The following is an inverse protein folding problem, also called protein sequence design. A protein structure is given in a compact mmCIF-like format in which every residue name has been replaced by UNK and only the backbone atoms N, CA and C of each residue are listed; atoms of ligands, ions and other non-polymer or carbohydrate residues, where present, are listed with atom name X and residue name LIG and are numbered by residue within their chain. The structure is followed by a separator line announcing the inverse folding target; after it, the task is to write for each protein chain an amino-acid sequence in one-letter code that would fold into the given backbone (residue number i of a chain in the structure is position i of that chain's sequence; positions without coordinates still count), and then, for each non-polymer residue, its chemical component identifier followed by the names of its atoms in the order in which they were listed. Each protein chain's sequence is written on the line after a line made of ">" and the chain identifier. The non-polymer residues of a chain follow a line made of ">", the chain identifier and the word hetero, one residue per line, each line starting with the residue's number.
data_IF_888194972777
#
_entry.id   IF_888194972777
#
_cell.length_a   1.000
_cell.length_b   1.000
_cell.length_c   1.000
_cell.angle_alpha   90.00
_cell.angle_beta   90.00
_cell.angle_gamma   90.00
#
_symmetry.space_group_name_H-M   'P 1'
#
loop_
_entity.id
_entity.type
_entity.pdbx_description
1 polymer ?
#
# COMPACT_ATOMS: atom_id res chain seq x y z
N UNK A 1 -5.46 15.94 32.18
CA UNK A 1 -5.55 16.03 30.76
C UNK A 1 -5.83 14.92 29.62
N UNK A 2 -7.02 14.95 28.81
CA UNK A 2 -7.70 13.85 28.09
C UNK A 2 -6.62 13.72 27.39
N UNK A 3 -5.64 12.60 27.02
CA UNK A 3 -4.58 12.08 26.17
C UNK A 3 -5.52 12.10 24.29
N UNK A 4 -4.78 13.00 23.35
CA UNK A 4 -5.87 12.55 22.17
C UNK A 4 -5.63 11.68 21.41
N UNK A 5 -6.49 10.90 20.98
CA UNK A 5 -6.53 9.51 20.09
C UNK A 5 -6.10 10.04 18.86
N UNK A 6 -5.43 9.46 17.96
CA UNK A 6 -5.13 9.68 17.02
C UNK A 6 -6.17 8.64 15.87
N UNK A 7 -7.00 9.17 14.95
CA UNK A 7 -7.34 8.39 13.85
C UNK A 7 -7.37 8.61 12.60
N UNK A 8 -6.19 10.04 12.05
CA UNK A 8 -5.85 9.86 10.62
C UNK A 8 -4.20 9.82 11.06
N UNK A 9 -4.13 9.34 9.58
CA UNK A 9 -2.39 9.83 8.92
C UNK A 9 -3.32 10.77 7.71
N UNK A 10 -2.30 12.07 7.78
CA UNK A 10 -2.27 12.76 6.68
C UNK A 10 -1.93 12.16 5.71
N UNK A 11 -2.51 11.91 4.27
CA UNK A 11 -1.17 11.94 2.72
C UNK A 11 -0.99 13.16 2.08
N UNK A 12 -0.24 13.95 2.38
CA UNK A 12 0.14 14.93 1.47
C UNK A 12 -0.11 14.74 0.00
N UNK A 13 -0.40 15.75 -0.64
CA UNK A 13 0.10 16.01 -2.13
C UNK A 13 1.26 15.69 -2.73
N UNK A 14 1.90 16.60 -1.67
CA UNK A 14 3.58 17.05 -2.33
C UNK A 14 4.52 16.03 -1.61
N UNK A 15 3.76 14.46 -1.34
CA UNK A 15 4.37 13.32 -1.20
C UNK A 15 6.01 13.13 -1.58
N UNK A 16 5.76 13.10 -2.43
CA UNK A 16 6.57 12.64 -3.36
C UNK A 16 7.36 13.81 -4.40
N UNK A 17 7.56 14.87 -3.56
CA UNK A 17 7.82 15.90 -4.52
C UNK A 17 9.44 16.36 -4.34
N UNK A 18 10.08 15.47 -3.66
CA UNK A 18 11.71 15.49 -3.04
C UNK A 18 12.58 15.13 -4.49
N UNK A 19 11.41 13.98 -5.03
CA UNK A 19 12.19 13.15 -6.18
C UNK A 19 11.14 12.83 -7.33
N UNK A 20 10.92 14.06 -7.92
CA UNK A 20 9.75 13.83 -9.25
C UNK A 20 10.10 12.92 -10.39
N UNK A 21 11.19 12.49 -10.90
CA UNK A 21 11.71 12.02 -11.40
C UNK A 21 11.68 10.52 -11.51
N UNK A 22 11.65 10.14 -10.30
CA UNK A 22 11.86 8.84 -9.67
C UNK A 22 10.61 7.92 -9.60
N UNK A 23 9.25 8.36 -10.27
CA UNK A 23 8.18 7.81 -10.45
C UNK A 23 8.59 6.32 -11.16
N UNK A 24 7.85 5.22 -11.09
CA UNK A 24 7.84 3.68 -11.80
C UNK A 24 7.27 4.28 -13.51
N UNK A 25 7.94 3.41 -14.12
CA UNK A 25 7.62 3.53 -15.31
C UNK A 25 7.92 1.90 -16.20
N UNK A 26 6.96 1.71 -16.39
CA UNK A 26 6.97 -0.59 -17.04
C UNK A 26 7.71 -0.62 -17.88
N UNK A 27 8.59 -1.38 -17.22
CA UNK A 27 9.47 -1.58 -17.99
C UNK A 27 9.56 -1.92 -20.08
N UNK A 28 9.95 -1.51 -20.63
CA UNK A 28 10.29 -2.13 -22.39
C UNK A 28 10.36 -3.54 -22.02
N UNK A 29 9.46 -4.50 -22.37
CA UNK A 29 9.85 -5.97 -22.62
C UNK A 29 10.26 -6.69 -24.11
N UNK A 30 11.12 -7.50 -24.32
CA UNK A 30 10.58 -8.19 -25.80
C UNK A 30 10.76 -9.58 -26.11
N UNK A 31 9.89 -9.93 -24.77
CA UNK A 31 9.31 -10.84 -24.68
C UNK A 31 8.05 -10.29 -25.79
N UNK A 32 7.30 -11.35 -26.95
CA UNK A 32 6.57 -11.15 -27.84
C UNK A 32 5.01 -11.71 -26.77
N UNK A 33 5.10 -12.70 -26.53
CA UNK A 33 4.06 -12.52 -25.14
C UNK A 33 3.51 -11.60 -24.29
N UNK A 34 4.37 -11.02 -24.07
CA UNK A 34 4.54 -9.91 -22.77
C UNK A 34 4.40 -8.75 -23.13
N UNK A 35 4.39 -8.33 -24.52
CA UNK A 35 4.25 -7.30 -25.67
C UNK A 35 2.53 -7.45 -25.89
N UNK A 36 2.48 -8.74 -26.18
CA UNK A 36 0.79 -8.47 -26.69
C UNK A 36 0.26 -8.90 -25.86
N UNK A 37 0.10 -9.46 -24.57
CA UNK A 37 -0.94 -9.17 -23.44
C UNK A 37 -0.67 -7.69 -23.23
N UNK A 38 0.16 -7.08 -22.71
CA UNK A 38 0.29 -5.50 -22.67
C UNK A 38 -0.64 -4.69 -23.91
N UNK A 39 -0.52 -4.97 -24.79
CA UNK A 39 -1.15 -4.32 -26.23
C UNK A 39 -2.60 -4.69 -26.12
N UNK A 40 -3.13 -5.71 -25.63
CA UNK A 40 -4.25 -5.80 -25.56
C UNK A 40 -5.33 -5.29 -24.46
N UNK A 41 -4.36 -4.73 -23.56
CA UNK A 41 -5.10 -3.91 -22.21
C UNK A 41 -5.63 -2.61 -23.43
N UNK A 42 -6.69 -2.25 -22.60
CA UNK A 42 -7.01 -0.89 -23.11
C UNK A 42 -6.40 0.12 -22.39
N UNK A 43 -5.77 1.09 -24.05
CA UNK A 43 -5.14 2.60 -23.71
C UNK A 43 -5.13 2.78 -22.26
N UNK A 44 -3.97 3.19 -21.77
CA UNK A 44 -4.26 3.59 -20.00
C UNK A 44 -4.78 2.88 -19.12
N UNK A 45 -4.74 1.76 -19.04
CA UNK A 45 -4.77 0.32 -18.19
C UNK A 45 -3.82 0.05 -17.40
N UNK A 46 -2.85 -0.13 -17.97
CA UNK A 46 -1.14 -0.59 -18.13
C UNK A 46 -0.98 -0.74 -16.40
N UNK A 47 -0.89 0.43 -15.63
CA UNK A 47 -0.22 0.69 -14.51
C UNK A 47 -1.57 -0.04 -13.81
N UNK A 48 -2.59 0.25 -13.87
CA UNK A 48 -3.44 -0.02 -12.63
C UNK A 48 -3.89 -1.89 -13.16
N UNK A 49 -3.64 -2.25 -14.19
CA UNK A 49 -3.47 -3.54 -14.44
C UNK A 49 -2.40 -4.42 -13.26
N UNK A 50 -1.13 -3.43 -13.96
CA UNK A 50 -0.11 -4.12 -12.67
C UNK A 50 0.05 -3.70 -10.87
N UNK A 51 -1.14 -2.77 -10.63
CA UNK A 51 -1.46 -2.41 -9.51
C UNK A 51 -2.39 -3.30 -9.03
N UNK A 52 -3.22 -3.90 -9.53
CA UNK A 52 -4.08 -4.94 -9.19
C UNK A 52 -3.11 -6.53 -8.83
N UNK A 53 -2.02 -6.83 -10.06
CA UNK A 53 -1.79 -8.15 -9.88
C UNK A 53 -0.40 -8.27 -9.22
N UNK A 54 0.04 -6.72 -8.85
CA UNK A 54 0.97 -6.68 -7.85
C UNK A 54 0.52 -6.09 -6.29
N UNK A 55 -0.80 -6.21 -6.21
CA UNK A 55 -0.99 -6.51 -4.81
C UNK A 55 -1.71 -7.89 -4.64
N UNK A 56 -1.70 -8.87 -5.76
CA UNK A 56 -1.65 -10.36 -5.55
C UNK A 56 0.01 -10.77 -5.25
N UNK A 57 0.60 -10.23 -5.95
CA UNK A 57 1.93 -10.69 -5.80
C UNK A 57 2.65 -10.45 -4.20
N UNK A 58 2.21 -9.13 -3.76
CA UNK A 58 2.63 -8.76 -2.61
C UNK A 58 1.83 -9.52 -0.84
N UNK A 59 0.88 -9.95 -1.81
CA UNK A 59 -0.20 -10.69 -0.69
C UNK A 59 0.32 -11.92 -0.39
N UNK A 60 1.15 -12.62 -1.47
CA UNK A 60 1.79 -14.03 -1.75
C UNK A 60 2.91 -13.68 -1.24
N UNK A 61 3.50 -12.92 -1.56
CA UNK A 61 5.11 -12.89 -1.29
C UNK A 61 4.84 -12.56 1.08
N UNK A 62 4.19 -11.83 1.43
CA UNK A 62 3.81 -11.67 3.10
C UNK A 62 3.33 -13.27 3.30
N UNK A 63 3.01 -13.70 2.97
CA UNK A 63 2.53 -15.48 3.27
C UNK A 63 3.69 -16.29 3.04
N UNK A 64 4.56 -16.06 2.56
CA UNK A 64 5.68 -16.86 2.12
C UNK A 64 6.89 -16.77 3.43
N UNK A 65 6.54 -15.06 3.90
CA UNK A 65 7.49 -14.57 4.81
C UNK A 65 7.47 -16.01 6.11
N UNK A 66 8.30 -16.51 6.95
CA UNK A 66 8.19 -17.21 8.00
C UNK A 66 9.22 -16.82 9.36
N UNK A 67 10.09 -16.08 9.19
CA UNK A 67 11.09 -15.02 9.89
C UNK A 67 10.37 -13.84 10.18
N UNK A 68 10.77 -13.30 11.52
CA UNK A 68 9.95 -12.14 12.72
C UNK A 68 10.85 -11.13 11.63
N UNK A 69 11.95 -11.00 11.62
CA UNK A 69 12.61 -10.18 10.93
C UNK A 69 12.52 -9.95 9.41
N UNK A 70 12.25 -11.01 8.78
CA UNK A 70 11.83 -10.95 6.93
C UNK A 70 10.50 -10.49 6.66
N UNK A 71 9.56 -10.76 8.04
CA UNK A 71 8.07 -10.12 7.84
C UNK A 71 8.45 -8.79 8.24
N UNK A 72 9.45 -7.87 8.70
CA UNK A 72 8.75 -6.52 9.14
C UNK A 72 9.74 -6.05 8.30
N UNK A 73 11.00 -6.51 7.26
CA UNK A 73 11.38 -5.56 6.31
C UNK A 73 10.22 -6.16 5.01
N UNK A 74 9.61 -6.98 5.14
CA UNK A 74 8.76 -7.90 3.32
C UNK A 74 7.40 -6.34 4.07
N UNK A 75 6.87 -6.67 5.37
CA UNK A 75 5.80 -5.49 5.30
C UNK A 75 6.14 -4.21 4.80
N UNK A 76 7.17 -3.57 5.58
CA UNK A 76 8.12 -2.17 5.33
C UNK A 76 8.06 -1.90 3.82
N UNK A 77 8.54 -2.93 2.85
CA UNK A 77 8.02 -2.61 1.28
C UNK A 77 7.04 -2.81 1.09
N UNK A 78 6.72 -3.56 1.59
CA UNK A 78 4.82 -3.90 0.90
C UNK A 78 3.60 -2.67 1.19
N UNK A 79 3.97 -1.91 2.74
CA UNK A 79 2.92 -1.02 2.99
C UNK A 79 3.75 0.61 2.45
N UNK A 80 5.16 0.48 2.40
CA UNK A 80 5.62 1.61 1.59
C UNK A 80 4.92 1.54 -0.01
N UNK A 81 4.79 0.47 -0.62
CA UNK A 81 4.73 0.44 -1.72
C UNK A 81 2.90 0.62 -2.00
N UNK A 82 2.10 0.08 -0.78
CA UNK A 82 0.90 0.84 -1.45
C UNK A 82 0.30 1.86 -0.71
N UNK A 83 1.68 2.44 0.58
CA UNK A 83 1.64 4.33 0.57
C UNK A 83 1.29 4.90 -0.68
N UNK A 84 2.35 4.90 -1.24
CA UNK A 84 2.54 5.36 -2.69
C UNK A 84 1.75 5.07 -3.72
N UNK A 85 0.94 4.08 -3.73
CA UNK A 85 -0.06 3.84 -5.13
C UNK A 85 -1.35 4.14 -4.27
N UNK A 86 -1.54 4.45 -2.89
CA UNK A 86 -2.31 5.11 -2.34
C UNK A 86 -2.18 6.57 -2.79
N UNK A 87 -1.32 7.18 -2.81
CA UNK A 87 -0.70 8.42 -3.14
C UNK A 87 -0.95 8.69 -5.08
N UNK A 88 -0.75 7.49 -5.87
CA UNK A 88 -0.86 7.90 -7.58
C UNK A 88 -2.46 7.95 -7.64
N UNK A 89 -2.88 7.45 -6.59
CA UNK A 89 -4.39 7.10 -7.31
C UNK A 89 -5.45 7.92 -6.35
N UNK A 90 -5.33 8.31 -5.47
CA UNK A 90 -5.87 9.37 -4.52
C UNK A 90 -5.83 10.48 -4.20
N UNK A 91 -4.24 11.10 -3.75
CA UNK A 91 -3.93 12.06 -3.47
C UNK A 91 -3.11 13.12 -4.02
N UNK A 92 -2.35 12.72 -4.92
CA UNK A 92 -1.55 13.26 -5.80
C UNK A 92 -2.14 15.08 -7.05
N UNK A 93 -3.37 14.39 -7.29
CA UNK A 93 -4.05 14.99 -8.18
C UNK A 93 -5.41 15.69 -7.52
N UNK A 94 -5.58 15.63 -6.13
CA UNK A 94 -6.30 15.94 -4.91
C UNK A 94 -6.13 17.79 -5.15
N UNK A 95 -7.94 18.63 -5.01
CA UNK A 95 -8.20 19.44 -5.13
C UNK A 95 -7.67 20.44 -4.08
N UNK A 96 -7.32 18.97 -2.13
CA UNK A 96 -7.17 19.71 -1.21
C UNK A 96 -5.61 19.04 -0.94
N UNK A 97 -5.01 20.31 0.07
CA UNK A 97 -3.29 19.61 0.26
C UNK A 97 -3.24 18.72 0.83
N UNK A 98 -4.10 17.59 1.43
CA UNK A 98 -3.92 16.85 1.81
C UNK A 98 -5.35 15.54 1.87
N UNK A 99 -5.07 14.14 1.99
CA UNK A 99 -6.26 12.93 1.82
C UNK A 99 -5.86 12.22 3.62
N UNK A 100 -6.92 12.02 3.74
CA UNK A 100 -6.87 11.33 5.12
C UNK A 100 -7.01 9.78 4.76
N UNK A 101 -5.91 9.24 5.63
CA UNK A 101 -5.78 7.61 5.68
C UNK A 101 -6.14 7.37 6.59
N UNK A 102 -7.08 6.51 7.16
CA UNK A 102 -7.28 6.08 8.85
C UNK A 102 -6.29 5.05 9.31
N UNK A 103 -5.96 5.25 10.40
CA UNK A 103 -4.75 4.59 11.47
C UNK A 103 -5.63 3.00 11.85
N UNK A 104 -4.97 1.79 11.80
CA UNK A 104 -5.23 1.16 12.71
C UNK A 104 -6.02 1.22 13.87
N UNK A 105 -7.48 0.78 14.07
CA UNK A 105 -7.32 0.86 16.12
C UNK A 105 -7.16 -0.13 16.29
N UNK A 106 -5.96 -0.56 17.38
CA UNK A 106 -5.73 -1.14 17.97
C UNK A 106 -6.21 -2.07 19.50
N UNK A 107 -7.38 -1.32 20.02
CA UNK A 107 -8.10 -0.63 20.87
C UNK A 107 -8.97 -0.50 20.96
N UNK A 108 -10.61 -1.37 20.94
CA UNK A 108 -11.78 -0.55 20.94
C UNK A 108 -12.20 0.40 21.83
N UNK A 109 -12.43 1.69 21.33
CA UNK A 109 -12.57 2.92 22.30
C UNK A 109 -13.87 2.48 23.48
N UNK A 110 -14.83 1.64 23.33
CA UNK A 110 -15.87 1.47 23.57
C UNK A 110 -15.73 0.28 25.00
N UNK A 111 -15.18 -0.83 24.47
CA UNK A 111 -15.21 -1.80 25.25
C UNK A 111 -13.85 -2.47 25.85
N UNK A 112 -12.36 -1.41 25.68
CA UNK A 112 -11.28 -1.60 26.16
C UNK A 112 -10.65 -3.13 25.31
N UNK A 113 -11.52 -3.36 24.45
CA UNK A 113 -11.00 -4.97 24.00
C UNK A 113 -9.48 -4.78 22.81
N UNK A 114 -8.51 -5.23 23.37
CA UNK A 114 -7.44 -5.59 22.37
C UNK A 114 -7.32 -6.52 21.34
N UNK A 115 -6.61 -5.67 20.17
CA UNK A 115 -7.05 -6.46 19.05
C UNK A 115 -5.19 -7.80 19.42
N UNK A 116 -6.01 -8.84 19.01
CA UNK A 116 -4.71 -9.72 18.89
C UNK A 116 -4.02 -9.49 17.83
N UNK A 117 -2.30 -10.46 18.27
CA UNK A 117 -1.52 -10.23 17.07
C UNK A 117 -2.09 -10.85 15.43
N UNK A 118 -2.92 -11.98 16.26
CA UNK A 118 -3.59 -12.60 14.74
C UNK A 118 -4.71 -11.88 13.95
N UNK A 119 -5.65 -11.09 15.12
CA UNK A 119 -6.57 -10.08 14.82
C UNK A 119 -5.92 -8.93 13.40
N UNK A 120 -4.91 -8.67 14.12
CA UNK A 120 -3.95 -7.63 13.24
C UNK A 120 -3.67 -8.06 11.66
N UNK A 121 -2.93 -9.26 12.29
CA UNK A 121 -2.55 -9.80 10.90
C UNK A 121 -3.74 -10.09 9.82
N UNK A 122 -4.61 -10.45 10.55
CA UNK A 122 -6.38 -10.54 9.62
C UNK A 122 -6.81 -9.69 8.54
N UNK A 123 -6.54 -8.43 9.82
CA UNK A 123 -6.87 -7.25 9.02
C UNK A 123 -6.07 -6.69 7.93
N UNK A 124 -4.99 -7.12 8.35
CA UNK A 124 -3.95 -6.17 7.31
C UNK A 124 -4.25 -7.29 6.05
N UNK A 125 -4.40 -8.26 5.83
CA UNK A 125 -4.59 -9.79 4.90
C UNK A 125 -6.07 -9.58 4.09
N UNK A 126 -6.73 -9.13 5.20
CA UNK A 126 -8.03 -8.41 4.63
C UNK A 126 -8.67 -7.15 3.75
N UNK A 127 -7.50 -6.48 4.41
CA UNK A 127 -7.18 -4.89 3.65
C UNK A 127 -6.66 -4.81 1.89
N UNK A 128 -5.75 -6.15 1.93
CA UNK A 128 -5.24 -6.42 0.66
C UNK A 128 -6.28 -7.18 -0.15
N UNK A 129 -7.27 -7.88 0.48
CA UNK A 129 -8.00 -8.51 -0.49
C UNK A 129 -9.35 -7.28 -0.94
N UNK A 130 -9.67 -6.52 0.25
CA UNK A 130 -10.47 -5.67 -0.52
C UNK A 130 -9.43 -4.58 -1.30
N UNK A 131 -8.19 -4.10 -1.24
CA UNK A 131 -7.25 -3.38 -2.28
C UNK A 131 -7.64 -4.19 -3.85
N UNK A 132 -7.44 -5.81 -3.54
CA UNK A 132 -8.08 -6.33 -5.14
C UNK A 132 -9.27 -5.99 -5.47
N UNK A 133 -10.24 -6.43 -4.84
CA UNK A 133 -11.84 -6.37 -5.27
C UNK A 133 -11.94 -4.68 -6.11
N UNK A 134 -11.45 -3.95 -5.40
CA UNK A 134 -11.61 -2.56 -5.36
C UNK A 134 -10.81 -1.97 -6.52
N UNK A 135 -9.91 -2.74 -6.87
CA UNK A 135 -8.88 -2.54 -8.08
C UNK A 135 -9.16 -3.52 -9.48
N UNK A 136 -9.95 -4.13 -9.25
CA UNK A 136 -10.42 -5.10 -10.31
C UNK A 136 -11.64 -4.15 -10.87
N UNK A 137 -12.31 -3.43 -9.57
CA UNK A 137 -13.73 -2.95 -10.29
C UNK A 137 -13.41 -1.92 -10.92
N UNK A 138 -11.86 -0.63 -10.87
CA UNK A 138 -11.39 0.18 -11.79
C UNK A 138 -11.25 -0.24 -13.14
N UNK A 139 -10.72 -1.22 -13.42
CA UNK A 139 -10.20 -2.01 -14.55
C UNK A 139 -11.43 -2.55 -15.40
N UNK A 140 -12.55 -3.43 -14.64
CA UNK A 140 -13.95 -3.36 -15.20
C UNK A 140 -14.13 -2.55 -15.45
N UNK A 141 -14.22 -1.37 -14.67
CA UNK A 141 -15.09 -0.23 -15.23
C UNK A 141 -14.28 0.41 -16.43
N UNK A 142 -13.20 0.46 -16.26
CA UNK A 142 -12.37 0.98 -17.65
C UNK A 142 -12.55 -0.13 -19.27
N UNK A 143 -12.74 -0.98 -18.83
CA UNK A 143 -12.57 -1.95 -20.07
C UNK A 143 -14.46 -1.62 -20.90
N UNK A 144 -15.13 -1.73 -20.05
CA UNK A 144 -16.25 -1.28 -20.31
C UNK A 144 -16.89 -0.28 -20.53
N UNK A 145 -16.62 0.88 -19.87
CA UNK A 145 -16.87 2.36 -20.84
C UNK A 145 -15.59 3.19 -21.19
N UNK A 146 -14.50 2.64 -21.85
CA UNK A 146 -13.25 3.21 -21.79
C UNK A 146 -12.47 4.36 -20.80
N UNK A 147 -13.22 4.57 -19.67
CA UNK A 147 -12.27 5.11 -18.43
C UNK A 147 -13.04 4.77 -17.48
N UNK A 148 -11.86 4.83 -15.92
CA UNK A 148 -12.12 4.85 -14.69
C UNK A 148 -12.81 6.19 -14.37
N UNK A 149 -13.84 5.38 -13.30
CA UNK A 149 -13.98 6.97 -12.74
C UNK A 149 -13.17 7.60 -11.74
N UNK A 150 -13.24 9.43 -11.69
CA UNK A 150 -12.41 9.53 -10.34
C UNK A 150 -12.83 8.75 -8.93
N UNK A 151 -14.08 8.91 -8.54
CA UNK A 151 -14.38 7.92 -7.97
C UNK A 151 -14.22 7.09 -6.99
N UNK A 152 -14.20 5.61 -8.21
CA UNK A 152 -13.23 4.56 -8.07
C UNK A 152 -12.25 4.30 -7.61
N UNK A 153 -11.14 5.25 -8.88
CA UNK A 153 -9.43 5.13 -8.32
C UNK A 153 -9.60 5.65 -6.84
N UNK A 154 -9.70 6.73 -6.35
CA UNK A 154 -9.95 7.47 -5.25
C UNK A 154 -10.32 6.36 -4.15
N UNK A 155 -11.42 5.27 -4.31
CA UNK A 155 -11.66 4.30 -3.49
C UNK A 155 -10.26 3.06 -3.27
N UNK A 156 -10.18 2.63 -4.58
CA UNK A 156 -8.97 2.10 -4.17
C UNK A 156 -7.79 2.43 -3.72
N UNK A 157 -7.70 3.97 -4.06
CA UNK A 157 -6.23 4.04 -3.09
C UNK A 157 -6.43 4.65 -1.90
N UNK A 158 -7.85 5.21 -0.91
CA UNK A 158 -8.25 4.96 0.10
C UNK A 158 -7.73 3.52 0.88
N UNK A 159 -8.48 2.49 0.04
CA UNK A 159 -8.23 1.10 0.72
C UNK A 159 -6.72 0.67 0.26
N UNK A 160 -5.99 0.75 -0.45
CA UNK A 160 -4.55 0.76 -0.51
C UNK A 160 -3.97 1.25 0.90
N UNK A 161 -4.19 2.96 1.20
CA UNK A 161 -3.58 3.15 2.12
C UNK A 161 -3.86 2.86 2.90
N UNK A 162 -5.38 2.28 3.18
CA UNK A 162 -5.26 1.78 5.18
C UNK A 162 -4.76 0.68 4.78
N UNK A 163 -4.64 -0.12 3.74
CA UNK A 163 -4.06 -1.65 4.03
C UNK A 163 -2.90 -0.93 4.07
N UNK A 164 -2.27 0.20 3.52
CA UNK A 164 -0.54 0.34 3.62
C UNK A 164 -0.16 0.16 5.37
N UNK A 165 -1.02 0.84 6.05
CA UNK A 165 -1.04 1.11 7.29
C UNK A 165 -1.22 0.34 8.06
N UNK A 166 -2.43 -1.34 7.45
CA UNK A 166 -2.62 -2.52 8.35
C UNK A 166 -1.22 -3.12 8.42
N UNK A 167 -0.62 -3.43 7.63
CA UNK A 167 0.19 -3.88 7.07
C UNK A 167 1.77 -3.73 7.65
N UNK A 168 1.98 -2.03 7.72
CA UNK A 168 2.83 -1.78 8.65
C UNK A 168 2.94 -1.74 10.33
N UNK A 169 1.50 -1.89 10.61
CA UNK A 169 1.32 -2.38 11.88
C UNK A 169 1.73 -3.35 12.43
N UNK A 170 1.06 -4.74 11.42
CA UNK A 170 1.26 -6.35 11.96
C UNK A 170 2.28 -6.52 12.23
N UNK A 171 3.20 -6.95 11.89
CA UNK A 171 4.97 -6.75 12.58
C UNK A 171 4.99 -6.74 13.96
N UNK A 172 4.51 -5.69 14.62
CA UNK A 172 4.70 -5.71 15.91
C UNK A 172 3.98 -6.07 17.09
N UNK A 173 4.65 -7.53 17.39
CA UNK A 173 3.60 -7.96 18.25
C UNK A 173 4.18 -7.50 19.56
N UNK A 174 2.49 -8.04 20.08
CA UNK A 174 2.49 -7.13 21.29
C UNK A 174 2.06 -5.64 21.37
N UNK A 175 2.13 -5.13 20.64
CA UNK A 175 1.98 -3.94 20.47
C UNK A 175 0.12 -3.07 21.13
N UNK A 176 -0.60 -4.20 20.85
CA UNK A 176 -1.73 -3.28 21.47
C UNK A 176 -2.00 -4.04 22.96
N UNK A 177 -1.33 -4.79 23.32
CA UNK A 177 -1.21 -5.68 24.53
C UNK A 177 -0.19 -4.37 25.49
N UNK A 178 0.43 -3.26 25.28
CA UNK A 178 1.41 -2.55 25.88
C UNK A 178 0.41 -1.18 25.90
N UNK A 179 0.60 -0.43 27.42
CA UNK A 179 0.23 0.55 27.62
C UNK A 179 -1.67 1.16 27.37
N UNK A 180 -1.64 2.20 27.58
CA UNK A 180 -3.17 2.93 27.49
C UNK A 180 -3.50 2.70 25.60
N UNK A 181 -5.18 3.23 25.50
CA UNK A 181 -5.31 3.25 24.28
C UNK A 181 -4.78 4.15 23.95
N UNK A 182 -4.76 5.86 24.17
CA UNK A 182 -3.88 6.49 23.43
C UNK A 182 -2.26 6.19 23.55
N UNK A 183 -1.69 5.44 24.19
CA UNK A 183 0.08 5.62 23.83
C UNK A 183 0.02 4.32 22.97
N UNK A 184 -0.98 3.30 23.35
CA UNK A 184 -0.76 2.52 21.48
C UNK A 184 -1.41 3.02 20.34
N UNK A 185 -1.95 4.13 19.97
CA UNK A 185 -3.02 4.54 18.96
C UNK A 185 -1.54 6.01 18.71
N UNK A 186 -0.69 6.55 19.61
CA UNK A 186 0.55 7.22 19.55
C UNK A 186 1.33 6.74 18.74
N UNK A 187 1.77 4.91 19.15
CA UNK A 187 3.31 3.94 18.44
C UNK A 187 2.55 4.07 17.16
N UNK A 188 0.91 3.49 16.79
CA UNK A 188 -0.02 3.23 15.18
C UNK A 188 0.15 4.46 14.42
N UNK A 189 0.13 5.45 15.17
CA UNK A 189 0.80 7.12 14.55
C UNK A 189 2.37 7.12 13.89
N UNK A 190 3.29 6.74 14.86
CA UNK A 190 4.77 6.64 14.82
C UNK A 190 4.92 5.77 13.28
N UNK A 191 4.42 4.79 13.76
CA UNK A 191 4.59 3.12 12.44
C UNK A 191 4.34 4.06 10.96
N UNK A 192 3.15 4.93 11.35
CA UNK A 192 2.43 5.47 9.79
C UNK A 192 3.19 6.40 9.70
N UNK A 193 4.05 7.27 10.52
CA UNK A 193 5.14 8.08 9.75
C UNK A 193 6.00 7.75 9.06
N UNK A 194 6.50 6.61 10.08
CA UNK A 194 8.19 5.80 9.58
C UNK A 194 7.69 4.77 7.83
N UNK A 195 6.24 4.36 8.07
CA UNK A 195 5.82 3.97 6.47
C UNK A 195 5.90 4.91 5.45
N UNK A 196 4.96 6.30 5.76
CA UNK A 196 5.52 7.64 4.83
C UNK A 196 6.77 7.89 4.48
N UNK A 197 7.39 7.95 5.87
CA UNK A 197 9.07 8.33 5.13
C UNK A 197 9.90 7.43 4.45
N UNK A 198 9.35 6.15 4.79
CA UNK A 198 10.25 5.18 3.97
C UNK A 198 9.58 4.90 2.35
N UNK A 199 8.03 4.90 2.42
CA UNK A 199 7.42 5.44 1.15
C UNK A 199 8.33 6.40 0.34
N UNK A 200 9.27 7.41 0.57
CA UNK A 200 9.50 8.33 0.26
C UNK A 200 10.90 7.71 -0.10
N UNK A 201 11.77 7.36 -0.02
CA UNK A 201 13.26 7.62 0.85
C UNK A 201 13.93 5.77 0.25
N UNK A 202 12.64 5.03 0.21
CA UNK A 202 13.29 3.72 -0.88
C UNK A 202 13.47 3.84 -2.15
N UNK A 203 13.43 4.51 -3.01
CA UNK A 203 13.82 5.12 -4.05
C UNK A 203 15.57 4.78 -4.17
N UNK A 204 15.70 5.25 -3.45
CA UNK A 204 17.38 5.15 -3.15
C UNK A 204 17.92 3.57 -3.13
N UNK A 205 17.12 2.72 -2.47
CA UNK A 205 17.26 1.00 -2.90
C UNK A 205 16.67 0.91 -4.16
N UNK A 206 15.69 1.28 -4.34
CA UNK A 206 15.28 0.66 -6.07
C UNK A 206 15.33 1.45 -7.41
N UNK A 207 16.17 2.20 -7.39
CA UNK A 207 15.97 3.59 -7.90
C UNK A 207 15.01 4.37 -8.48
N UNK A 208 13.93 3.77 -8.05
CA UNK A 208 12.53 4.09 -7.83
C UNK A 208 11.35 3.93 -6.68
N UNK A 209 10.53 5.11 -6.50
CA UNK A 209 9.74 5.00 -5.55
C UNK A 209 8.57 3.82 -6.21
N UNK A 210 8.81 2.95 -4.86
CA UNK A 210 8.16 1.46 -4.72
C UNK A 210 6.53 1.78 -5.35
N UNK A 211 5.89 0.68 -5.47
CA UNK A 211 4.58 0.86 -5.94
C UNK A 211 3.79 -0.29 -5.96
N UNK A 212 2.37 -0.62 -6.06
CA UNK A 212 2.01 -1.94 -6.54
C UNK A 212 2.54 -2.01 -7.71
N UNK A 213 2.26 -1.64 -8.50
CA UNK A 213 2.51 -1.44 -10.05
C UNK A 213 4.05 -2.02 -10.03
N UNK A 214 4.81 -1.95 -9.22
CA UNK A 214 6.24 -2.60 -9.58
C UNK A 214 5.97 -4.06 -9.24
N UNK A 215 5.16 -4.29 -8.08
CA UNK A 215 4.98 -5.87 -7.44
C UNK A 215 4.59 -7.10 -8.88
N UNK A 216 3.47 -5.97 -9.76
CA UNK A 216 2.80 -6.74 -11.34
C UNK A 216 3.60 -6.81 -12.27
N UNK A 217 4.67 -6.49 -12.22
CA UNK A 217 5.86 -5.96 -13.51
C UNK A 217 7.05 -7.01 -12.77
N UNK A 218 7.11 -7.96 -13.82
CA UNK A 218 8.02 -9.17 -13.39
C UNK A 218 9.29 -8.18 -13.56
N UNK A 219 9.67 -7.14 -14.13
CA UNK A 219 11.07 -6.96 -14.92
C UNK A 219 11.47 -5.20 -13.99
N UNK A 220 10.57 -5.05 -12.92
CA UNK A 220 10.69 -4.00 -12.32
C UNK A 220 11.64 -4.37 -10.83
N UNK A 221 12.45 -3.43 -10.56
CA UNK A 221 13.04 -3.59 -9.67
C UNK A 221 13.14 -4.14 -8.30
N UNK A 222 12.04 -4.00 -8.24
CA UNK A 222 11.09 -4.00 -6.86
C UNK A 222 10.97 -5.62 -7.28
N UNK A 223 9.96 -6.10 -8.20
CA UNK A 223 9.81 -7.72 -8.42
C UNK A 223 10.67 -8.76 -8.58
N UNK A 224 12.20 -7.99 -9.06
CA UNK A 224 13.34 -8.66 -8.93
C UNK A 224 14.12 -8.79 -7.85
N UNK A 225 14.14 -7.67 -7.04
CA UNK A 225 14.77 -7.73 -5.43
C UNK A 225 13.53 -8.94 -4.57
N UNK A 226 12.50 -9.03 -4.72
CA UNK A 226 11.57 -9.81 -4.08
C UNK A 226 11.40 -10.92 -4.75
N UNK A 227 12.13 -11.46 -5.88
CA UNK A 227 12.11 -12.66 -6.00
C UNK A 227 13.46 -13.41 -5.51
N UNK A 228 14.61 -12.52 -5.13
CA UNK A 228 15.43 -13.00 -4.52
C UNK A 228 15.31 -13.40 -3.32
N UNK A 229 14.05 -12.75 -2.66
CA UNK A 229 14.16 -13.47 -1.41
C UNK A 229 12.70 -14.24 -0.91
N UNK A 230 12.48 -14.86 -2.18
CA UNK A 230 10.91 -15.75 -2.05
C UNK A 230 11.40 -17.01 -2.05
#
# INVERSE_FOLDING_TARGET
>A
MNERIFKHHDLPKNHLASAPRLHYVPSRSLDPEVIDARRALPKGTLIHAHEVGGTMVAARFLGKLKRLDDLREGSRLVAAAAFNTAWYTHARDASTMRRRLWLPQQVNPDTDERMSDFDRSLDAAEQLVAGLITGNRVLSEHIRRGRATARSRARFGVVMGDAALSIAVAPHIGLAASGTHASVQRRVRDIAMQTAYDAQTMHGTFGTHPSMAQFGDADSDVSRSVRLHA
#
